data_IF_595677166606
#
_entry.id   IF_595677166606
#
_cell.length_a   1.000
_cell.length_b   1.000
_cell.length_c   1.000
_cell.angle_alpha   90.00
_cell.angle_beta   90.00
_cell.angle_gamma   90.00
#
_symmetry.space_group_name_H-M   'P 1'
#
loop_
_entity.id
_entity.type
_entity.pdbx_description
1 polymer ?
#
# COMPACT_ATOMS: atom_id res chain seq x y z
N UNK A 1 4.04 -7.48 25.45
CA UNK A 1 4.99 -6.94 24.38
C UNK A 1 3.81 -6.80 22.83
N UNK A 2 2.63 -7.65 23.08
CA UNK A 2 1.98 -7.58 21.48
C UNK A 2 1.08 -5.83 21.63
N UNK A 3 0.87 -5.61 22.69
CA UNK A 3 -0.19 -4.48 22.90
C UNK A 3 0.82 -3.54 22.59
N UNK A 4 1.80 -3.04 22.94
CA UNK A 4 2.94 -1.89 22.34
C UNK A 4 3.25 -1.57 21.36
N UNK A 5 3.19 -3.08 20.66
CA UNK A 5 3.52 -2.83 18.83
C UNK A 5 2.41 -2.33 18.00
N UNK A 6 1.21 -2.74 18.66
CA UNK A 6 -0.23 -2.39 17.84
C UNK A 6 -0.13 -0.78 18.08
N UNK A 7 0.10 -0.42 18.99
CA UNK A 7 0.24 1.23 18.90
C UNK A 7 1.43 1.97 18.40
N UNK A 8 2.06 1.03 17.14
CA UNK A 8 3.39 1.73 16.77
C UNK A 8 2.90 2.14 15.41
N UNK A 9 3.12 3.28 14.97
CA UNK A 9 2.68 3.76 13.84
C UNK A 9 3.21 3.18 12.77
N UNK A 10 4.77 2.67 13.05
CA UNK A 10 5.42 2.29 12.10
C UNK A 10 4.94 0.94 11.82
N UNK A 11 4.69 0.35 12.46
CA UNK A 11 3.83 -1.03 12.50
C UNK A 11 2.80 -0.91 11.43
N UNK A 12 2.09 0.11 11.35
CA UNK A 12 0.90 0.62 10.45
C UNK A 12 1.24 0.95 9.24
N UNK A 13 2.55 1.76 9.15
CA UNK A 13 3.30 1.92 8.31
C UNK A 13 3.58 0.02 6.95
N UNK A 14 4.35 -0.56 7.84
CA UNK A 14 4.66 -1.45 7.42
C UNK A 14 3.39 -2.34 7.01
N UNK A 15 2.09 -2.75 7.19
CA UNK A 15 1.07 -3.17 7.43
C UNK A 15 0.57 -2.61 6.12
N UNK A 16 0.73 -1.47 5.88
CA UNK A 16 0.35 -1.17 4.34
C UNK A 16 1.42 -0.93 3.54
N UNK A 17 2.86 -0.55 3.56
CA UNK A 17 3.69 -1.05 2.50
C UNK A 17 3.31 -2.96 2.31
N UNK A 18 3.28 -3.28 3.03
CA UNK A 18 2.68 -5.23 2.57
C UNK A 18 1.55 -5.33 1.98
N UNK A 19 0.10 -4.54 2.49
CA UNK A 19 -0.93 -4.44 1.90
C UNK A 19 -0.70 -3.79 0.57
N UNK A 20 0.53 -2.91 -0.46
CA UNK A 20 0.43 -2.44 -1.84
C UNK A 20 1.60 -3.14 -2.14
N UNK A 21 3.04 -3.00 -2.37
CA UNK A 21 3.39 -3.18 -3.08
C UNK A 21 4.63 -4.83 -2.25
N UNK A 22 4.44 -5.13 -1.11
CA UNK A 22 4.84 -5.91 -0.49
C UNK A 22 4.18 -7.10 -0.63
N UNK A 23 4.83 -8.40 -0.32
CA UNK A 23 4.02 -9.83 -0.26
C UNK A 23 4.38 -10.38 0.91
N UNK A 24 3.35 -10.96 2.17
CA UNK A 24 3.28 -11.77 3.10
C UNK A 24 3.00 -13.03 2.62
N UNK A 25 3.62 -14.16 2.71
CA UNK A 25 4.05 -15.46 2.49
C UNK A 25 4.36 -16.00 3.86
N UNK A 26 2.98 -17.27 4.20
CA UNK A 26 2.95 -18.27 5.37
C UNK A 26 2.72 -19.53 5.17
N UNK A 27 3.11 -19.85 4.18
CA UNK A 27 2.48 -20.79 3.71
C UNK A 27 3.75 -21.49 2.40
N UNK A 28 4.90 -22.24 2.53
CA UNK A 28 5.81 -22.61 2.27
C UNK A 28 7.27 -22.51 3.01
N UNK A 29 8.15 -22.90 2.48
CA UNK A 29 9.77 -23.51 3.55
C UNK A 29 10.15 -22.36 4.30
N UNK A 30 9.91 -20.95 4.47
CA UNK A 30 10.19 -19.62 4.76
C UNK A 30 9.34 -18.81 5.30
N UNK A 31 8.45 -18.83 5.52
CA UNK A 31 7.73 -17.90 6.22
C UNK A 31 8.09 -16.29 5.80
N UNK A 32 7.80 -15.72 4.85
CA UNK A 32 8.53 -14.32 3.99
C UNK A 32 7.45 -13.42 4.59
N UNK A 33 8.29 -12.47 4.70
CA UNK A 33 8.41 -10.77 4.16
C UNK A 33 8.86 -10.43 3.09
N UNK A 34 8.86 -9.66 2.17
CA UNK A 34 9.59 -9.33 0.76
C UNK A 34 8.97 -7.76 0.38
N UNK A 35 9.77 -7.03 -0.33
CA UNK A 35 9.35 -5.77 -0.66
C UNK A 35 10.35 -5.42 -2.06
N UNK A 36 9.69 -4.75 -2.69
CA UNK A 36 10.22 -4.69 -4.00
C UNK A 36 10.44 -3.39 -4.66
N UNK A 37 11.18 -2.18 -4.55
CA UNK A 37 11.00 -1.29 -4.97
C UNK A 37 11.76 -0.96 -6.18
N UNK A 38 11.90 0.28 -7.36
CA UNK A 38 12.82 0.55 -8.41
C UNK A 38 13.61 1.61 -7.21
N UNK A 39 13.59 1.89 -6.40
CA UNK A 39 14.01 3.19 -5.53
C UNK A 39 14.45 2.70 -4.14
N UNK A 40 16.08 2.32 -4.58
CA UNK A 40 16.62 2.23 -3.24
C UNK A 40 16.72 2.44 -1.98
N UNK A 41 16.47 3.73 -2.31
CA UNK A 41 16.43 4.14 -0.48
C UNK A 41 14.73 3.87 0.39
N UNK A 42 14.01 3.28 -0.42
CA UNK A 42 12.46 3.23 -0.09
C UNK A 42 12.60 1.60 0.55
N UNK A 43 13.44 0.99 0.00
CA UNK A 43 14.13 -0.40 0.40
C UNK A 43 15.32 -0.20 1.49
N UNK A 44 16.09 0.54 1.83
CA UNK A 44 16.84 0.77 3.05
C UNK A 44 15.66 1.21 3.89
N UNK A 45 14.62 2.13 3.62
CA UNK A 45 13.55 2.49 4.65
C UNK A 45 13.33 1.66 5.45
N UNK A 46 12.59 0.05 4.28
CA UNK A 46 11.78 -0.73 4.76
C UNK A 46 12.58 -1.59 5.85
N UNK A 47 14.11 -1.89 5.24
CA UNK A 47 14.78 -2.35 6.11
C UNK A 47 15.54 -2.39 7.35
N UNK A 48 15.34 -0.58 7.44
CA UNK A 48 15.36 0.06 8.92
C UNK A 48 14.19 0.10 9.70
N UNK A 49 13.12 -0.29 9.09
CA UNK A 49 12.17 -0.16 10.00
C UNK A 49 11.60 -1.88 10.46
N UNK A 50 11.78 -2.56 9.82
CA UNK A 50 11.88 -3.91 9.88
C UNK A 50 13.00 -4.12 11.33
N UNK A 51 13.97 -3.62 10.95
CA UNK A 51 15.28 -3.96 12.31
C UNK A 51 14.48 -3.31 13.16
N UNK A 52 14.03 -2.22 13.46
CA UNK A 52 13.30 -1.19 14.56
C UNK A 52 12.41 -2.21 15.42
N UNK A 53 11.49 -2.58 14.41
CA UNK A 53 10.51 -3.10 15.13
C UNK A 53 10.90 -4.72 15.89
N UNK A 54 11.36 -5.70 15.00
CA UNK A 54 11.46 -6.60 14.76
C UNK A 54 13.05 -7.36 15.18
N UNK A 55 14.16 -6.31 15.30
CA UNK A 55 15.72 -7.11 15.39
C UNK A 55 15.79 -7.73 14.09
N UNK A 56 14.78 -7.61 13.31
CA UNK A 56 15.34 -8.67 11.87
C UNK A 56 16.16 -8.02 11.10
N UNK A 57 17.24 -8.54 10.25
CA UNK A 57 18.15 -8.08 9.72
C UNK A 57 17.48 -8.67 7.92
N UNK A 58 17.27 -7.96 7.00
CA UNK A 58 16.97 -8.61 5.79
C UNK A 58 18.38 -8.27 4.43
N UNK A 59 18.34 -9.08 3.51
CA UNK A 59 19.35 -8.71 2.63
C UNK A 59 18.74 -8.11 1.44
N UNK A 60 19.55 -7.04 0.70
CA UNK A 60 19.20 -6.35 0.03
C UNK A 60 19.78 -6.87 -1.38
N UNK A 61 18.86 -7.30 -2.33
CA UNK A 61 19.11 -7.96 -3.82
C UNK A 61 18.80 -6.96 -4.48
N UNK A 62 19.99 -6.54 -5.42
CA UNK A 62 19.61 -6.26 -7.16
C UNK A 62 18.85 -7.03 -7.61
N UNK A 63 17.92 -6.72 -8.66
CA UNK A 63 17.29 -7.51 -9.40
C UNK A 63 17.42 -6.95 -10.76
N UNK A 64 17.86 -7.12 -11.80
CA UNK A 64 17.95 -6.46 -13.48
C UNK A 64 17.06 -7.69 -14.36
N UNK A 65 15.99 -8.49 -13.75
CA UNK A 65 15.77 -9.25 -14.89
C UNK A 65 14.55 -8.72 -15.78
N UNK A 66 15.00 -9.25 -16.90
CA UNK A 66 13.40 -8.48 -18.03
C UNK A 66 12.20 -8.73 -17.33
N UNK A 67 11.55 -7.52 -17.67
CA UNK A 67 10.26 -7.83 -17.24
C UNK A 67 8.98 -7.08 -17.94
N UNK A 68 7.95 -7.67 -18.28
CA UNK A 68 6.65 -7.57 -19.09
C UNK A 68 7.02 -7.76 -20.67
N UNK A 69 6.34 -7.43 -21.89
CA UNK A 69 6.48 -8.29 -23.12
C UNK A 69 7.80 -7.33 -23.84
N UNK A 70 7.99 -5.96 -23.43
CA UNK A 70 9.39 -5.33 -23.79
C UNK A 70 10.82 -5.88 -23.52
N UNK A 71 10.93 -7.20 -22.33
CA UNK A 71 11.93 -7.94 -22.26
C UNK A 71 13.67 -6.56 -21.51
N UNK A 72 12.99 -5.61 -21.58
CA UNK A 72 13.85 -4.55 -21.01
C UNK A 72 14.13 -4.56 -19.63
N UNK A 73 15.69 -5.30 -19.35
CA UNK A 73 15.99 -5.34 -17.89
C UNK A 73 15.29 -4.14 -17.23
N UNK A 74 15.03 -4.38 -16.46
CA UNK A 74 14.41 -3.10 -15.38
C UNK A 74 15.06 -3.24 -13.86
N UNK A 75 16.44 -1.95 -13.18
CA UNK A 75 16.76 -2.51 -12.05
C UNK A 75 15.35 -2.18 -11.37
N UNK A 76 15.36 -3.24 -10.43
CA UNK A 76 14.62 -3.31 -9.41
C UNK A 76 15.65 -3.60 -7.58
N UNK A 77 15.10 -3.14 -6.50
CA UNK A 77 15.80 -4.09 -5.38
C UNK A 77 14.37 -4.50 -4.78
N UNK A 78 15.29 -5.75 -4.13
CA UNK A 78 14.13 -6.64 -3.23
C UNK A 78 14.94 -7.00 -2.40
N UNK A 79 14.25 -6.82 -0.93
CA UNK A 79 14.76 -7.07 0.07
C UNK A 79 13.73 -8.87 0.59
N UNK A 80 13.97 -9.53 1.47
CA UNK A 80 13.60 -10.84 2.30
C UNK A 80 13.49 -11.14 3.82
N UNK A 81 12.49 -11.01 4.42
CA UNK A 81 13.13 -11.17 6.27
C UNK A 81 12.20 -12.18 6.22
N UNK A 82 13.09 -13.83 6.20
CA UNK A 82 12.90 -15.07 6.69
C UNK A 82 12.40 -14.84 8.25
N UNK A 83 11.42 -15.16 8.64
CA UNK A 83 11.27 -15.27 9.97
C UNK A 83 9.67 -15.83 10.49
N UNK A 84 9.32 -17.09 10.88
CA UNK A 84 7.89 -17.53 10.81
C UNK A 84 6.96 -17.14 12.35
N UNK A 85 7.90 -16.88 13.08
CA UNK A 85 7.23 -15.81 14.53
C UNK A 85 6.43 -14.09 13.68
N UNK A 86 7.33 -13.79 12.80
CA UNK A 86 6.81 -12.36 12.49
C UNK A 86 5.78 -12.40 11.23
N UNK A 87 6.30 -13.58 10.55
CA UNK A 87 5.15 -13.56 9.48
C UNK A 87 4.10 -14.10 9.96
N UNK A 88 3.87 -15.07 11.40
CA UNK A 88 2.47 -15.62 11.96
C UNK A 88 2.00 -14.44 12.46
N UNK A 89 2.59 -13.40 13.11
CA UNK A 89 2.34 -12.03 13.69
C UNK A 89 1.43 -11.35 12.79
N UNK A 90 2.03 -10.85 11.74
CA UNK A 90 1.75 -9.79 10.70
C UNK A 90 0.48 -10.70 10.21
N UNK A 91 0.72 -11.76 9.95
CA UNK A 91 -0.90 -12.66 9.11
C UNK A 91 -2.52 -11.93 10.53
N UNK A 92 -1.52 -12.69 12.23
CA UNK A 92 -2.80 -12.43 13.03
C UNK A 92 -3.41 -11.35 13.08
N UNK A 93 -2.29 -9.96 13.28
CA UNK A 93 -2.32 -8.23 13.05
C UNK A 93 -3.61 -8.11 11.96
N UNK A 94 -4.01 -9.20 10.50
CA UNK A 94 -4.82 -8.41 9.72
C UNK A 94 -3.93 -8.10 8.62
N UNK A 95 -2.87 -8.17 8.13
CA UNK A 95 -1.72 -7.93 7.03
C UNK A 95 -2.35 -9.13 5.91
N UNK A 96 -2.62 -9.09 4.95
CA UNK A 96 -3.33 -9.55 3.93
C UNK A 96 -1.93 -10.78 3.21
N UNK A 97 -2.78 -11.89 3.41
CA UNK A 97 -1.42 -13.21 2.68
C UNK A 97 -1.21 -13.37 1.08
N UNK A 98 -0.34 -13.78 0.83
CA UNK A 98 -0.23 -14.04 -0.83
C UNK A 98 -1.00 -13.22 -2.15
N UNK A 99 -1.76 -13.64 -2.87
CA UNK A 99 -1.77 -12.94 -3.77
C UNK A 99 -3.50 -11.83 -3.41
N UNK A 100 -3.36 -10.70 -3.28
CA UNK A 100 -3.83 -9.93 -2.93
C UNK A 100 -5.29 -9.59 -4.17
N UNK A 101 -4.79 -10.10 -5.35
CA UNK A 101 -5.97 -9.80 -5.96
C UNK A 101 -7.07 -10.87 -6.05
N UNK A 102 -7.14 -11.90 -5.21
CA UNK A 102 -7.48 -13.41 -5.17
C UNK A 102 -8.09 -13.18 -3.38
N UNK A 103 -7.38 -12.65 -2.46
CA UNK A 103 -7.60 -12.70 -1.48
C UNK A 103 -8.44 -11.66 -0.86
N UNK A 104 -9.47 -11.61 -0.18
CA UNK A 104 -10.30 -10.35 0.61
C UNK A 104 -9.45 -10.24 1.63
N UNK A 105 -9.91 -8.84 1.84
CA UNK A 105 -8.59 -8.68 3.24
C UNK A 105 -9.85 -6.37 2.96
N UNK A 106 -9.71 -6.32 4.87
CA UNK A 106 -9.90 -4.93 5.03
C UNK A 106 -8.59 -4.74 5.79
N UNK A 107 -9.06 -3.34 6.10
CA UNK A 107 -8.39 -2.71 7.14
C UNK A 107 -7.95 -3.48 8.36
N UNK A 108 -6.78 -3.51 9.27
CA UNK A 108 -7.15 -3.80 10.35
C UNK A 108 -7.30 -3.46 11.29
N UNK A 109 -8.55 -3.68 12.04
CA UNK A 109 -9.21 -3.43 13.13
C UNK A 109 -8.63 -2.42 14.07
N UNK A 110 -7.11 -2.61 14.55
CA UNK A 110 -6.71 -1.84 15.71
C UNK A 110 -6.12 -0.43 14.36
N UNK A 111 -6.27 -0.68 13.55
CA UNK A 111 -5.64 0.52 12.95
C UNK A 111 -6.79 1.55 12.93
N UNK A 112 -8.23 0.81 12.30
CA UNK A 112 -9.56 1.97 12.33
C UNK A 112 -10.00 2.37 13.40
N UNK A 113 -9.59 1.47 15.06
CA UNK A 113 -9.71 2.15 16.34
C UNK A 113 -8.30 3.07 16.95
N UNK A 114 -7.28 2.93 16.02
CA UNK A 114 -6.57 3.57 16.20
C UNK A 114 -5.95 4.86 16.35
N UNK A 115 -5.91 5.35 17.32
CA UNK A 115 -5.07 6.52 16.85
C UNK A 115 -4.77 7.21 15.74
N UNK A 116 -4.64 8.88 15.90
CA UNK A 116 -4.49 9.44 14.27
C UNK A 116 -3.21 8.99 13.37
N UNK A 117 -2.18 9.01 14.37
CA UNK A 117 -1.49 8.60 14.14
C UNK A 117 -1.23 7.08 13.01
N UNK A 118 -1.68 5.96 13.87
CA UNK A 118 -1.41 4.70 12.63
C UNK A 118 -2.29 4.96 11.93
N UNK A 119 -3.79 6.04 11.98
CA UNK A 119 -4.33 5.67 10.40
C UNK A 119 -3.72 6.59 10.03
N UNK A 120 -3.13 8.04 9.73
CA UNK A 120 -2.09 8.64 9.49
C UNK A 120 -1.07 7.43 8.48
N UNK A 121 -0.22 6.70 9.41
CA UNK A 121 0.58 5.79 8.88
C UNK A 121 0.44 4.98 7.95
N UNK A 122 -0.71 4.43 7.86
CA UNK A 122 -0.87 3.12 7.04
C UNK A 122 -1.90 3.61 5.94
N UNK A 123 -2.35 4.93 5.93
CA UNK A 123 -2.90 5.91 4.69
C UNK A 123 -2.01 6.04 3.84
N UNK A 124 -0.45 7.21 4.75
CA UNK A 124 0.23 7.69 3.64
C UNK A 124 0.95 6.11 2.88
N UNK A 125 1.41 5.51 3.82
CA UNK A 125 2.37 3.74 3.14
C UNK A 125 1.17 3.33 2.06
N UNK A 126 0.07 3.45 1.94
CA UNK A 126 -0.98 2.23 1.41
C UNK A 126 -1.19 3.52 -0.48
N UNK A 127 -0.97 4.83 0.10
CA UNK A 127 -1.05 5.60 -0.81
C UNK A 127 0.41 6.02 -1.69
N UNK A 128 1.33 6.02 -0.72
CA UNK A 128 2.98 5.79 -1.07
C UNK A 128 2.90 4.45 -2.47
N UNK A 129 2.65 3.58 -1.88
CA UNK A 129 2.50 1.83 -2.65
C UNK A 129 1.84 2.40 -4.00
N UNK A 130 0.12 2.14 -4.08
CA UNK A 130 -0.99 2.15 -4.79
C UNK A 130 -1.48 3.18 -5.20
N UNK A 131 -1.06 4.26 -4.19
CA UNK A 131 -1.49 5.65 -4.79
C UNK A 131 -0.64 6.45 -5.89
N UNK A 132 -1.69 6.99 -6.96
CA UNK A 132 -0.68 7.90 -7.88
C UNK A 132 -1.25 9.38 -7.87
N UNK A 133 -0.23 10.23 -8.22
CA UNK A 133 -0.35 11.93 -8.79
C UNK A 133 -0.07 12.20 -9.85
N UNK A 134 -0.80 12.61 -10.37
CA UNK A 134 -1.11 12.64 -12.53
C UNK A 134 -2.19 13.67 -12.79
N UNK A 135 -1.96 14.33 -13.80
CA UNK A 135 -2.50 15.45 -14.60
C UNK A 135 -3.51 14.34 -15.77
N UNK A 136 -5.05 14.62 -15.37
CA UNK A 136 -5.70 14.09 -16.69
C UNK A 136 -7.15 14.78 -17.25
N UNK A 137 -7.04 15.07 -18.40
CA UNK A 137 -7.96 16.18 -18.49
C UNK A 137 -7.82 17.49 -18.16
N UNK A 138 -6.21 17.94 -18.32
CA UNK A 138 -5.90 19.31 -17.69
C UNK A 138 -6.12 19.51 -16.07
N UNK A 139 -6.57 18.01 -15.40
CA UNK A 139 -6.85 18.80 -13.71
C UNK A 139 -5.81 17.32 -13.31
N UNK A 140 -5.48 17.61 -12.02
CA UNK A 140 -4.81 16.57 -11.08
C UNK A 140 -5.96 15.55 -10.17
N UNK A 141 -5.56 14.88 -10.19
CA UNK A 141 -5.62 13.41 -9.40
C UNK A 141 -4.80 13.07 -9.04
N UNK A 142 -5.02 12.80 -7.31
CA UNK A 142 -4.74 11.75 -6.59
C UNK A 142 -5.64 10.73 -6.54
N UNK A 143 -5.12 9.46 -7.03
CA UNK A 143 -5.75 8.03 -7.18
C UNK A 143 -5.30 7.06 -6.70
N UNK A 144 -6.05 6.59 -5.71
CA UNK A 144 -5.72 4.95 -5.08
C UNK A 144 -6.61 4.15 -6.04
N UNK A 145 -5.94 2.96 -6.48
CA UNK A 145 -6.96 1.75 -7.52
C UNK A 145 -5.90 0.32 -6.64
N UNK A 146 -6.84 -0.78 -6.72
CA UNK A 146 -6.38 -1.72 -6.47
C UNK A 146 -7.16 -2.97 -7.11
N UNK A 147 -6.59 -4.02 -8.10
CA UNK A 147 -6.77 -4.59 -8.76
C UNK A 147 -7.59 -6.37 -8.14
N UNK A 148 -8.98 -6.79 -8.09
CA UNK A 148 -9.66 -7.67 -7.20
C UNK A 148 -9.90 -8.57 -8.02
N UNK A 149 -10.03 -9.83 -8.01
CA UNK A 149 -10.85 -10.71 -8.83
C UNK A 149 -12.22 -10.78 -8.97
N UNK A 150 -12.88 -10.85 -9.86
CA UNK A 150 -14.66 -10.17 -9.66
C UNK A 150 -15.28 -11.39 -8.94
N UNK A 151 -14.91 -12.67 -8.21
CA UNK A 151 -15.32 -13.49 -7.67
C UNK A 151 -15.21 -12.42 -6.19
N UNK A 152 -14.83 -11.42 -5.70
CA UNK A 152 -14.26 -11.15 -4.46
C UNK A 152 -14.27 -9.32 -4.75
N UNK A 153 -15.35 -8.71 -5.55
CA UNK A 153 -15.31 -7.85 -5.68
C UNK A 153 -15.72 -6.55 -4.46
N UNK A 154 -16.94 -7.43 -4.32
CA UNK A 154 -17.87 -6.68 -2.92
C UNK A 154 -17.01 -6.92 -1.58
N UNK A 155 -15.67 -8.01 -1.17
CA UNK A 155 -15.22 -7.31 -0.58
C UNK A 155 -13.85 -6.40 -1.01
N UNK A 156 -13.64 -6.21 -1.82
CA UNK A 156 -12.73 -4.98 -2.37
C UNK A 156 -13.58 -3.62 -1.98
N UNK A 157 -14.70 -3.70 -2.01
CA UNK A 157 -15.18 -2.40 -1.89
C UNK A 157 -15.87 -2.05 -0.73
N UNK A 158 -15.62 -2.99 0.06
CA UNK A 158 -15.92 -2.69 1.64
C UNK A 158 -14.16 -2.11 2.57
N UNK A 159 -13.55 -2.89 1.63
CA UNK A 159 -12.12 -2.09 1.84
C UNK A 159 -12.14 -1.14 1.70
N UNK A 160 -11.82 -0.41 0.27
CA UNK A 160 -12.51 0.61 0.00
C UNK A 160 -13.55 2.11 0.64
N UNK A 161 -14.61 1.17 1.40
CA UNK A 161 -15.08 1.97 2.12
C UNK A 161 -14.55 2.41 3.35
N UNK A 162 -13.45 1.36 3.56
CA UNK A 162 -13.27 1.73 4.95
C UNK A 162 -12.17 2.72 4.90
N UNK A 163 -10.96 2.67 3.51
CA UNK A 163 -9.99 3.70 2.99
C UNK A 163 -10.99 5.37 3.36
N UNK A 164 -12.19 5.46 2.73
CA UNK A 164 -12.59 6.80 2.55
C UNK A 164 -13.82 6.78 4.31
N UNK A 165 -13.75 5.85 5.04
CA UNK A 165 -14.27 6.59 6.32
C UNK A 165 -12.67 6.99 6.93
N UNK A 166 -11.62 6.23 6.80
CA UNK A 166 -9.98 6.74 7.52
C UNK A 166 -9.88 8.15 7.09
N UNK A 167 -10.10 8.36 5.85
CA UNK A 167 -9.64 9.76 4.92
C UNK A 167 -10.64 10.81 5.48
N UNK A 168 -12.11 10.50 5.49
CA UNK A 168 -12.35 11.29 6.26
C UNK A 168 -12.59 11.80 7.91
N UNK A 169 -11.57 11.09 8.97
CA UNK A 169 -10.90 11.69 9.91
C UNK A 169 -10.24 12.51 9.90
N UNK A 170 -9.66 12.71 8.53
CA UNK A 170 -8.52 13.98 8.13
C UNK A 170 -9.00 14.65 7.36
N UNK A 171 -10.33 14.96 7.53
CA UNK A 171 -11.13 15.81 6.47
C UNK A 171 -11.03 15.85 4.80
N UNK A 172 -10.53 14.95 4.75
CA UNK A 172 -9.94 14.13 3.13
C UNK A 172 -11.35 13.60 3.10
N UNK A 173 -11.84 14.41 1.33
CA UNK A 173 -12.78 13.67 1.14
C UNK A 173 -12.64 12.80 -0.21
N UNK A 174 -13.39 11.90 -1.00
CA UNK A 174 -12.71 11.49 -1.99
C UNK A 174 -14.53 11.25 -2.54
N UNK A 175 -14.10 11.22 -4.35
CA UNK A 175 -14.93 10.18 -5.00
C UNK A 175 -15.82 9.32 -4.63
N UNK A 176 -16.91 8.97 -5.18
CA UNK A 176 -17.40 7.40 -5.37
C UNK A 176 -16.94 6.90 -5.35
N UNK A 177 -16.77 5.34 -4.88
CA UNK A 177 -15.69 3.88 -5.66
C UNK A 177 -16.30 3.97 -6.81
N UNK A 178 -15.18 3.40 -7.91
CA UNK A 178 -16.03 3.45 -9.26
C UNK A 178 -14.83 1.98 -9.55
N UNK A 179 -15.47 0.73 -10.76
CA UNK A 179 -14.54 -0.23 -11.40
C UNK A 179 -14.38 0.39 -12.48
N UNK A 180 -13.54 -0.90 -12.85
CA UNK A 180 -13.11 -0.78 -14.27
C UNK A 180 -12.68 -2.04 -14.41
N UNK A 181 -13.32 -3.17 -15.64
CA UNK A 181 -12.64 -4.75 -15.97
C UNK A 181 -11.22 -4.23 -16.76
N UNK A 182 -10.65 -5.56 -16.18
CA UNK A 182 -9.29 -5.53 -16.79
C UNK A 182 -9.47 -6.46 -17.84
N UNK A 183 -8.51 -7.06 -18.63
CA UNK A 183 -7.68 -7.96 -19.43
C UNK A 183 -7.70 -9.36 -18.71
N UNK A 184 -7.88 -10.28 -19.31
CA UNK A 184 -7.87 -11.56 -18.61
C UNK A 184 -6.49 -11.61 -17.97
N UNK A 185 -6.65 -12.34 -16.58
CA UNK A 185 -5.41 -12.63 -16.34
C UNK A 185 -4.59 -14.24 -16.81
N UNK A 186 -3.57 -14.55 -16.35
CA UNK A 186 -2.44 -15.58 -16.52
C UNK A 186 -3.43 -16.94 -16.57
N UNK A 187 -3.83 -17.10 -15.41
CA UNK A 187 -4.86 -17.86 -14.88
C UNK A 187 -6.25 -18.14 -15.16
N UNK A 188 -6.00 -17.66 -16.37
CA UNK A 188 -7.68 -17.28 -16.86
C UNK A 188 -8.40 -16.88 -15.80
N UNK A 189 -8.65 -16.07 -15.01
CA UNK A 189 -9.26 -15.45 -14.23
C UNK A 189 -9.46 -13.90 -14.87
N UNK A 190 -11.07 -13.54 -14.20
CA UNK A 190 -11.42 -11.82 -14.38
C UNK A 190 -10.79 -11.08 -13.34
N UNK A 191 -10.91 -9.96 -13.88
CA UNK A 191 -10.87 -8.79 -12.54
C UNK A 191 -10.95 -7.44 -12.76
N UNK A 192 -11.04 -6.79 -11.80
CA UNK A 192 -11.12 -5.23 -12.03
C UNK A 192 -10.78 -4.60 -11.09
N UNK A 193 -10.19 -3.55 -11.77
CA UNK A 193 -9.59 -2.23 -10.57
C UNK A 193 -11.05 -1.54 -9.80
N UNK A 194 -11.02 -1.31 -8.83
CA UNK A 194 -11.84 -0.41 -7.74
C UNK A 194 -10.10 0.24 -7.58
N UNK A 195 -11.20 1.62 -7.81
CA UNK A 195 -10.41 2.89 -7.46
C UNK A 195 -11.27 3.70 -6.85
N UNK A 196 -10.77 4.85 -6.11
CA UNK A 196 -11.14 6.39 -5.75
C UNK A 196 -10.41 7.00 -5.90
N UNK A 197 -11.15 8.51 -6.17
CA UNK A 197 -10.01 9.97 -6.07
C UNK A 197 -10.15 10.77 -5.21
N UNK A 198 -9.20 11.26 -4.60
CA UNK A 198 -9.02 12.66 -3.61
C UNK A 198 -10.06 13.44 -4.16
N UNK A 199 -10.63 14.32 -3.88
CA UNK A 199 -11.56 15.11 -4.16
C UNK A 199 -10.43 16.63 -4.56
N UNK A 200 -10.62 17.55 -5.62
CA UNK A 200 -9.58 18.44 -5.28
C UNK A 200 -9.69 19.92 -4.18
N UNK A 201 -10.51 19.74 -3.54
CA UNK A 201 -11.03 20.42 -2.54
C UNK A 201 -10.12 20.03 -1.51
N UNK A 202 -9.89 18.79 -1.14
CA UNK A 202 -9.20 18.22 -0.24
C UNK A 202 -8.20 18.04 -0.17
N UNK A 203 -6.98 18.41 -1.27
CA UNK A 203 -5.67 18.37 -1.80
C UNK A 203 -4.63 18.73 -0.57
N UNK A 204 -5.36 19.80 -0.04
CA UNK A 204 -4.44 20.54 1.14
C UNK A 204 -5.04 19.82 2.46
N UNK A 205 -6.05 19.58 2.96
CA UNK A 205 -5.87 18.47 4.00
C UNK A 205 -5.37 17.16 3.76
N UNK A 206 -5.05 16.38 2.66
CA UNK A 206 -4.72 15.87 2.26
C UNK A 206 -3.23 15.99 2.68
N UNK A 207 -2.39 16.88 2.03
CA UNK A 207 -1.59 17.19 2.38
C UNK A 207 -0.41 17.56 3.64
N UNK A 208 -1.17 18.60 4.28
CA UNK A 208 -1.01 18.36 5.94
C UNK A 208 -1.36 17.67 6.70
N UNK A 209 -2.29 16.80 6.49
CA UNK A 209 -2.73 15.40 7.33
C UNK A 209 -2.00 14.27 7.41
N UNK A 210 -1.79 13.79 6.03
CA UNK A 210 -1.25 12.66 5.38
C UNK A 210 -0.17 12.45 4.20
N UNK A 211 -0.30 13.14 3.40
CA UNK A 211 1.00 13.62 2.51
C UNK A 211 1.57 12.25 2.04
N UNK A 212 2.34 12.34 1.02
CA UNK A 212 3.64 11.12 0.78
C UNK A 212 4.68 11.20 1.50
N UNK A 213 5.06 10.27 1.47
CA UNK A 213 6.88 10.25 1.87
C UNK A 213 7.42 10.15 0.57
N UNK A 214 6.84 9.35 -0.06
CA UNK A 214 7.90 9.56 -1.37
C UNK A 214 7.62 10.48 -2.16
N UNK A 215 9.16 11.37 -2.24
CA UNK A 215 9.19 12.53 -2.52
C UNK A 215 8.72 13.57 -4.13
N UNK A 216 8.91 12.46 -4.76
CA UNK A 216 8.28 12.75 -6.02
C UNK A 216 6.92 12.74 -6.19
N UNK A 217 5.86 12.16 -5.49
CA UNK A 217 4.63 12.30 -5.01
C UNK A 217 4.48 13.64 -4.48
N UNK A 218 5.15 13.73 -3.57
CA UNK A 218 5.33 15.11 -2.52
C UNK A 218 5.40 16.24 -3.34
N UNK A 219 6.33 16.50 -4.33
CA UNK A 219 6.67 17.38 -5.07
C UNK A 219 5.71 18.13 -5.79
N UNK A 220 4.56 16.58 -6.87
CA UNK A 220 3.48 16.69 -7.90
C UNK A 220 2.33 17.02 -6.79
N UNK A 221 2.23 17.03 -5.93
CA UNK A 221 0.95 17.26 -4.74
C UNK A 221 1.03 19.25 -4.41
N UNK A 222 2.56 19.68 -4.37
CA UNK A 222 2.61 20.94 -3.28
C UNK A 222 2.40 21.38 -5.49
N UNK A 223 3.03 21.11 -6.20
CA UNK A 223 2.85 21.56 -7.61
C UNK A 223 0.92 21.49 -7.82
N UNK A 224 0.26 20.50 -7.15
CA UNK A 224 -0.99 20.46 -7.81
C UNK A 224 -2.14 21.50 -6.51
N UNK A 225 -1.29 21.86 -5.78
CA UNK A 225 -1.81 22.68 -4.86
C UNK A 225 -1.93 23.86 -5.41
N UNK A 226 -0.43 24.42 -5.80
CA UNK A 226 -0.47 25.96 -5.90
C UNK A 226 -0.81 26.39 -7.12
N UNK A 227 -1.61 25.57 -8.59
CA UNK A 227 -2.16 25.60 -9.39
C UNK A 227 -3.42 25.88 -9.30
N UNK A 228 -3.64 27.50 -9.05
CA UNK A 228 -5.08 27.89 -9.17
C UNK A 228 -5.90 28.05 -10.31
#
# INVERSE_FOLDING_TARGET
MQASLLCNPDLARLVADLTGDGHLQINGHRHIASFYSKDLDEIKEVKKRFYDLFQIKGKIHEDNRPVGKTQKPVKRYKIFFISKPVAIFLKDIGTPVGDKTNVPFLVPKWIIKGHSTLKKAYLQGLYDAEGSIFVANKRWQIALKMAKNDLILTEGVKFFKQIKDLLKDFGVDSSPIVYHKLNLRKDGSNSSYIRICIEKRSFENFYRNIGFKQSKKQMKLIEAINLK
#
